data_IF_273774903148
#
_entry.id   IF_273774903148
#
_cell.length_a   1.000
_cell.length_b   1.000
_cell.length_c   1.000
_cell.angle_alpha   90.00
_cell.angle_beta   90.00
_cell.angle_gamma   90.00
#
_symmetry.space_group_name_H-M   'P 1'
#
loop_
_entity.id
_entity.type
_entity.pdbx_description
1 polymer ?
#
# COMPACT_ATOMS: atom_id res chain seq x y z
N UNK A 1 -9.36 16.55 21.44
CA UNK A 1 -10.29 16.27 20.50
C UNK A 1 -9.13 16.84 19.04
N UNK A 2 -8.70 15.58 18.60
CA UNK A 2 -8.09 15.53 16.90
C UNK A 2 -8.95 16.08 16.40
N UNK A 3 -9.06 17.50 15.47
CA UNK A 3 -9.83 17.95 14.69
C UNK A 3 -9.38 17.02 13.38
N UNK A 4 -9.68 16.38 12.11
CA UNK A 4 -9.59 16.24 10.74
C UNK A 4 -8.60 15.05 11.15
N UNK A 5 -9.08 13.69 11.93
CA UNK A 5 -8.81 12.66 11.77
C UNK A 5 -9.27 11.66 10.66
N UNK A 6 -8.58 11.51 9.39
CA UNK A 6 -9.14 10.53 8.15
C UNK A 6 -9.61 9.72 8.41
N UNK A 7 -10.66 8.74 8.03
CA UNK A 7 -11.64 7.67 8.22
C UNK A 7 -12.25 7.69 9.91
N UNK A 8 -11.92 8.73 10.46
CA UNK A 8 -13.40 9.01 11.39
C UNK A 8 -13.82 10.45 11.31
N UNK A 9 -13.12 11.55 11.18
CA UNK A 9 -13.83 13.19 10.93
C UNK A 9 -14.19 13.33 9.09
N UNK A 10 -12.74 12.64 8.39
CA UNK A 10 -13.00 13.28 7.01
C UNK A 10 -12.63 11.83 6.44
N UNK A 11 -13.43 11.78 5.31
CA UNK A 11 -13.38 10.37 4.77
C UNK A 11 -12.14 10.01 4.05
N UNK A 12 -11.65 8.72 3.59
CA UNK A 12 -10.42 8.13 3.03
C UNK A 12 -10.97 7.77 1.90
N UNK A 13 -10.23 8.08 0.84
CA UNK A 13 -10.80 8.30 -0.72
C UNK A 13 -9.68 7.12 -0.83
N UNK A 14 -10.32 5.93 -1.09
CA UNK A 14 -9.39 4.51 -1.43
C UNK A 14 -8.98 4.34 -3.32
N UNK A 15 -7.83 4.58 -3.60
CA UNK A 15 -7.81 5.16 -4.99
C UNK A 15 -8.25 3.69 -5.90
N UNK A 16 -9.09 4.19 -6.73
CA UNK A 16 -9.86 3.48 -7.96
C UNK A 16 -8.49 2.29 -8.54
N UNK A 17 -7.60 2.77 -9.28
CA UNK A 17 -6.50 2.10 -9.73
C UNK A 17 -5.15 2.10 -9.12
N UNK A 18 -4.79 1.53 -8.37
CA UNK A 18 -3.23 1.20 -7.56
C UNK A 18 -2.91 0.55 -8.33
N UNK A 19 -1.53 0.47 -8.97
CA UNK A 19 -0.45 -0.41 -9.29
C UNK A 19 -0.11 -1.52 -8.18
N UNK A 20 -0.20 -1.49 -6.94
CA UNK A 20 0.10 -2.61 -5.98
C UNK A 20 -1.15 -2.08 -4.63
N UNK A 21 -2.04 -3.49 -5.02
CA UNK A 21 -2.30 -3.28 -3.13
C UNK A 21 -1.60 -3.92 -2.46
N UNK A 22 -1.70 -4.08 -1.14
CA UNK A 22 -0.83 -4.51 0.22
C UNK A 22 -1.98 -4.55 0.97
N UNK A 23 -2.07 -6.12 1.54
CA UNK A 23 -3.15 -6.25 2.30
C UNK A 23 -2.33 -6.23 3.86
N UNK A 24 -2.22 -5.58 4.38
CA UNK A 24 -1.19 -5.38 5.93
C UNK A 24 -2.16 -6.45 6.84
N UNK A 25 -3.19 -6.78 7.16
CA UNK A 25 -4.16 -6.75 8.10
C UNK A 25 -3.72 -8.72 8.46
N UNK A 26 -3.89 -9.33 7.43
CA UNK A 26 -3.26 -11.05 7.10
C UNK A 26 -1.96 -10.81 6.97
N UNK A 27 -0.84 -10.75 6.11
CA UNK A 27 0.36 -10.96 6.03
C UNK A 27 0.93 -10.06 6.86
N UNK A 28 2.52 -10.90 6.88
CA UNK A 28 3.65 -10.36 7.69
C UNK A 28 4.36 -9.39 6.71
N UNK A 29 5.02 -8.71 7.05
CA UNK A 29 5.72 -7.18 6.47
C UNK A 29 6.54 -7.31 5.60
N UNK A 30 7.93 -8.55 5.98
CA UNK A 30 8.55 -9.11 4.80
C UNK A 30 7.97 -9.68 3.79
N UNK A 31 6.61 -10.07 3.58
CA UNK A 31 5.91 -10.64 2.34
C UNK A 31 5.05 -9.47 2.13
N UNK A 32 4.93 -8.68 2.45
CA UNK A 32 4.36 -6.98 2.35
C UNK A 32 5.57 -6.60 1.49
N UNK A 33 6.82 -6.31 1.34
CA UNK A 33 8.03 -5.92 1.29
C UNK A 33 8.70 -6.86 0.05
N UNK A 34 8.38 -7.92 0.18
CA UNK A 34 8.83 -8.76 -1.02
C UNK A 34 7.59 -8.59 -2.54
N UNK A 35 6.39 -8.29 -1.70
CA UNK A 35 5.39 -7.94 -3.30
C UNK A 35 5.58 -6.64 -3.88
N UNK A 36 5.88 -5.66 -3.02
CA UNK A 36 6.23 -4.62 -3.52
C UNK A 36 7.65 -4.56 -4.48
N UNK A 37 8.73 -5.20 -3.98
CA UNK A 37 9.83 -5.13 -4.82
C UNK A 37 10.20 -6.37 -6.13
N UNK A 38 8.81 -7.39 -5.94
CA UNK A 38 8.68 -7.65 -7.06
C UNK A 38 7.76 -7.11 -8.66
N UNK A 39 7.37 -6.43 -7.67
CA UNK A 39 6.65 -5.18 -8.82
C UNK A 39 7.29 -4.20 -8.96
N UNK A 40 8.41 -3.57 -8.16
CA UNK A 40 9.22 -3.18 -8.84
C UNK A 40 10.11 -3.57 -10.25
N UNK A 41 10.68 -4.45 -9.90
CA UNK A 41 11.49 -5.43 -10.57
C UNK A 41 10.64 -5.67 -12.32
N UNK A 42 8.98 -6.64 -11.81
CA UNK A 42 8.47 -6.50 -13.02
C UNK A 42 7.86 -4.93 -14.07
N UNK A 43 8.36 -3.71 -13.38
CA UNK A 43 8.21 -2.77 -13.81
C UNK A 43 9.43 -1.96 -14.34
N UNK A 44 10.62 -2.90 -14.22
CA UNK A 44 11.88 -2.72 -14.67
C UNK A 44 12.51 -1.53 -14.17
N UNK A 45 11.79 -0.65 -13.09
CA UNK A 45 12.53 0.43 -12.03
C UNK A 45 13.54 0.02 -11.33
N UNK A 46 13.72 -1.56 -10.70
CA UNK A 46 14.95 -1.89 -10.17
C UNK A 46 15.29 -2.80 -10.80
N UNK A 47 16.63 -3.24 -11.41
CA UNK A 47 17.41 -4.45 -11.54
C UNK A 47 17.80 -5.17 -9.75
N UNK A 48 17.14 -6.30 -9.69
CA UNK A 48 17.76 -7.45 -8.84
C UNK A 48 19.39 -7.93 -9.15
#
# INVERSE_FOLDING_TARGET
KIKEFTGISDPYDVPENPELRVETENVDVDNCAHQVLLKLENMGLIAG
#
